data_IF_785147115645
#
_entry.id   IF_785147115645
#
_cell.length_a   1.000
_cell.length_b   1.000
_cell.length_c   1.000
_cell.angle_alpha   90.00
_cell.angle_beta   90.00
_cell.angle_gamma   90.00
#
_symmetry.space_group_name_H-M   'P 1'
#
loop_
_entity.id
_entity.type
_entity.pdbx_description
1 polymer ?
#
# COMPACT_ATOMS: atom_id res chain seq x y z
N UNK A 1 3.99 -28.33 -28.36
CA UNK A 1 4.79 -26.74 -28.40
C UNK A 1 5.15 -26.73 -27.19
N UNK A 2 6.37 -26.47 -26.75
CA UNK A 2 7.25 -26.23 -25.48
C UNK A 2 7.52 -24.64 -25.54
N UNK A 3 6.77 -23.78 -24.68
CA UNK A 3 7.15 -22.62 -24.94
C UNK A 3 8.03 -22.51 -23.34
N UNK A 4 8.76 -22.25 -23.60
CA UNK A 4 10.37 -22.55 -22.54
C UNK A 4 10.01 -20.96 -22.34
N UNK A 5 9.05 -20.54 -21.33
CA UNK A 5 8.77 -19.10 -20.52
C UNK A 5 10.20 -19.00 -20.03
N UNK A 6 11.18 -18.02 -20.92
CA UNK A 6 11.90 -17.00 -20.33
C UNK A 6 11.68 -16.63 -18.75
N UNK A 7 12.77 -17.22 -17.76
CA UNK A 7 12.32 -16.69 -16.65
C UNK A 7 13.36 -15.24 -16.55
N UNK A 8 12.12 -14.50 -16.34
CA UNK A 8 12.39 -12.78 -16.53
C UNK A 8 13.20 -12.61 -15.03
N UNK A 9 14.42 -12.10 -15.25
CA UNK A 9 15.18 -11.79 -14.00
C UNK A 9 13.90 -11.11 -12.77
N UNK A 10 13.89 -11.60 -12.32
CA UNK A 10 12.82 -11.25 -10.71
C UNK A 10 13.98 -10.39 -9.93
N UNK A 11 14.26 -8.72 -10.73
CA UNK A 11 15.27 -8.29 -9.65
C UNK A 11 14.26 -7.70 -8.69
N UNK A 12 14.65 -7.88 -7.21
CA UNK A 12 13.94 -7.15 -6.07
C UNK A 12 14.24 -5.80 -6.26
N UNK A 13 13.77 -5.06 -6.45
CA UNK A 13 13.72 -3.24 -6.67
C UNK A 13 13.00 -2.73 -5.03
N UNK A 14 12.55 -3.04 -4.46
CA UNK A 14 12.14 -2.68 -3.13
C UNK A 14 10.66 -3.31 -2.40
N UNK A 15 9.92 -3.08 -1.93
CA UNK A 15 9.09 -3.69 -0.84
C UNK A 15 7.87 -2.55 -0.69
N UNK A 16 6.77 -2.99 -0.76
CA UNK A 16 5.67 -2.91 -0.19
C UNK A 16 4.84 -4.08 0.79
N UNK A 17 5.13 -3.13 1.96
CA UNK A 17 3.84 -3.86 3.39
C UNK A 17 2.84 -3.02 3.40
N UNK A 18 1.40 -4.42 3.53
CA UNK A 18 0.53 -4.33 4.49
C UNK A 18 0.10 -5.19 5.49
N UNK A 19 0.19 -4.04 6.58
CA UNK A 19 -0.12 -4.52 7.79
C UNK A 19 -1.43 -3.92 8.67
N UNK A 20 -1.64 -4.37 9.59
CA UNK A 20 -2.92 -4.51 10.63
C UNK A 20 -3.07 -4.77 11.40
N UNK A 21 -3.15 -4.01 12.43
CA UNK A 21 -3.67 -4.13 13.84
C UNK A 21 -5.19 -4.73 14.18
N UNK A 22 -5.32 -5.70 14.71
CA UNK A 22 -6.97 -5.93 15.22
C UNK A 22 -8.12 -6.14 14.12
N UNK A 23 -7.26 -6.47 12.54
CA UNK A 23 -7.62 -5.93 11.17
C UNK A 23 -9.76 -6.62 11.34
N UNK A 24 -9.48 -7.63 11.51
CA UNK A 24 -11.49 -8.32 11.91
C UNK A 24 -12.29 -6.97 12.14
N UNK A 25 -11.61 -6.54 13.67
CA UNK A 25 -12.48 -5.66 14.43
C UNK A 25 -12.60 -4.03 13.62
N UNK A 26 -11.69 -3.77 13.39
CA UNK A 26 -11.22 -2.43 12.67
C UNK A 26 -11.59 -2.59 11.57
N UNK A 27 -11.19 -3.18 10.21
CA UNK A 27 -10.94 -3.07 8.89
C UNK A 27 -9.60 -2.19 8.05
N UNK A 28 -9.14 -1.52 9.20
CA UNK A 28 -7.80 -0.79 9.02
C UNK A 28 -6.36 -1.37 8.46
N UNK A 29 -6.15 -1.36 7.66
CA UNK A 29 -4.49 -1.59 6.96
C UNK A 29 -3.73 -0.35 7.14
N UNK A 30 -2.58 -0.66 7.24
CA UNK A 30 -1.48 0.46 6.86
C UNK A 30 -0.91 0.00 6.22
N UNK A 31 0.27 0.92 5.15
CA UNK A 31 0.88 0.81 4.00
C UNK A 31 2.30 1.44 4.41
N UNK A 32 3.47 0.56 4.23
CA UNK A 32 4.86 1.20 4.07
C UNK A 32 5.34 0.71 2.83
N UNK A 33 6.85 1.28 2.11
CA UNK A 33 7.17 0.88 1.27
C UNK A 33 8.70 1.75 1.21
N UNK A 34 9.41 0.97 0.55
CA UNK A 34 10.55 1.51 0.08
C UNK A 34 11.16 0.67 -1.52
N UNK A 35 12.18 1.51 -2.23
CA UNK A 35 12.42 1.48 -3.45
C UNK A 35 13.81 1.46 -3.57
N UNK A 36 14.87 0.64 -3.80
CA UNK A 36 16.16 1.20 -4.38
C UNK A 36 16.25 2.68 -5.36
N UNK A 37 17.32 3.39 -5.37
CA UNK A 37 17.20 4.99 -5.70
C UNK A 37 17.03 4.81 -7.22
N UNK A 38 17.58 3.92 -8.30
CA UNK A 38 17.19 3.73 -9.33
C UNK A 38 16.10 3.29 -9.75
N UNK A 39 15.39 2.82 -9.28
CA UNK A 39 13.82 2.41 -9.64
C UNK A 39 13.17 3.64 -9.19
N UNK A 40 13.32 4.48 -8.28
CA UNK A 40 12.39 5.66 -8.21
C UNK A 40 12.15 6.52 -9.29
N UNK A 41 11.24 6.77 -9.07
CA UNK A 41 10.37 8.29 -10.20
C UNK A 41 9.86 7.32 -11.55
N UNK A 42 9.70 6.12 -11.65
CA UNK A 42 9.07 5.51 -12.84
C UNK A 42 8.00 4.82 -12.56
N UNK A 43 7.15 5.56 -11.87
CA UNK A 43 5.72 5.12 -11.45
C UNK A 43 5.47 3.84 -10.54
N UNK A 44 6.97 3.15 -10.33
CA UNK A 44 6.81 1.63 -9.41
C UNK A 44 6.35 1.77 -8.36
N UNK A 45 6.46 2.91 -7.56
CA UNK A 45 5.80 3.41 -6.16
C UNK A 45 4.35 3.75 -6.07
N UNK A 46 3.99 4.25 -7.36
CA UNK A 46 2.52 3.53 -7.14
C UNK A 46 1.93 2.60 -7.27
N UNK A 47 2.50 2.33 -8.58
CA UNK A 47 1.91 0.48 -8.76
C UNK A 47 1.97 -0.46 -7.76
N UNK A 48 3.20 -0.27 -6.89
CA UNK A 48 3.29 -1.36 -5.84
C UNK A 48 2.13 -0.82 -4.89
N UNK A 49 1.64 0.14 -4.33
CA UNK A 49 0.32 0.55 -3.38
C UNK A 49 -0.24 0.57 -3.93
N UNK A 50 -0.72 0.77 -5.37
CA UNK A 50 -2.69 0.46 -5.85
C UNK A 50 -2.45 -1.23 -5.74
N UNK A 51 -1.52 -1.80 -5.83
CA UNK A 51 -1.65 -3.78 -5.65
C UNK A 51 -1.88 -3.74 -4.36
N UNK A 52 -1.48 -3.19 -3.50
CA UNK A 52 -2.01 -3.99 -1.98
C UNK A 52 -2.95 -3.22 -1.64
N UNK A 53 -3.42 -2.11 -2.01
CA UNK A 53 -4.63 -1.43 -1.81
C UNK A 53 -6.16 -2.03 -2.13
N UNK A 54 -5.69 -2.86 -3.71
CA UNK A 54 -6.78 -4.13 -4.50
C UNK A 54 -6.75 -4.86 -3.56
N UNK A 55 -5.98 -5.65 -2.85
CA UNK A 55 -5.60 -6.90 -1.91
C UNK A 55 -6.85 -6.45 -0.68
N UNK A 56 -6.10 -5.25 -0.04
CA UNK A 56 -7.27 -4.57 1.11
C UNK A 56 -8.22 -4.41 0.63
N UNK A 57 -9.10 -3.93 -0.42
CA UNK A 57 -10.09 -2.90 -0.50
C UNK A 57 -11.10 -4.74 -1.06
N UNK A 58 -10.50 -4.64 -2.05
CA UNK A 58 -11.46 -5.84 -2.98
C UNK A 58 -10.86 -7.05 -2.71
N UNK A 59 -10.29 -7.67 -1.77
CA UNK A 59 -10.30 -8.91 -1.73
C UNK A 59 -10.21 -9.24 0.43
N UNK A 60 -9.81 -8.51 0.97
CA UNK A 60 -9.89 -8.54 2.65
C UNK A 60 -10.95 -7.63 3.26
N UNK A 61 -11.60 -7.24 2.26
CA UNK A 61 -12.80 -5.90 3.11
C UNK A 61 -12.54 -4.97 3.75
N UNK A 62 -10.97 -4.54 3.65
CA UNK A 62 -10.48 -3.32 4.33
C UNK A 62 -11.63 -1.81 4.30
N UNK A 63 -11.95 -1.31 5.06
CA UNK A 63 -12.84 -0.17 5.38
C UNK A 63 -11.79 1.43 5.11
N UNK A 64 -10.81 1.04 5.34
CA UNK A 64 -9.47 2.16 5.01
C UNK A 64 -8.19 1.77 5.21
N UNK A 65 -7.76 2.12 4.29
CA UNK A 65 -5.58 1.86 4.66
C UNK A 65 -5.87 3.17 5.00
N UNK A 66 -4.39 3.42 5.89
CA UNK A 66 -3.84 4.82 6.31
C UNK A 66 -2.19 4.33 5.79
N UNK A 67 -1.31 5.43 6.04
CA UNK A 67 0.18 5.64 5.72
C UNK A 67 0.53 6.80 6.38
N UNK A 68 1.75 6.68 6.24
CA UNK A 68 2.82 8.10 6.89
C UNK A 68 3.60 8.12 6.54
N UNK A 69 4.04 8.83 6.40
CA UNK A 69 5.65 9.59 5.75
C UNK A 69 6.27 10.86 6.77
N UNK A 70 7.53 11.21 6.69
CA UNK A 70 8.04 12.37 6.83
C UNK A 70 7.86 13.34 6.22
N UNK A 71 7.57 14.76 6.77
CA UNK A 71 6.76 15.88 5.76
C UNK A 71 7.72 16.16 4.79
N UNK A 72 8.79 15.96 4.65
CA UNK A 72 9.90 16.29 4.00
C UNK A 72 10.07 14.89 2.78
N UNK A 73 9.03 13.77 2.83
CA UNK A 73 9.44 12.62 1.87
C UNK A 73 7.98 12.75 1.16
N UNK A 74 8.15 13.79 -0.03
CA UNK A 74 7.61 14.57 -0.92
C UNK A 74 7.29 13.11 -1.95
N UNK A 75 8.21 12.15 -2.32
CA UNK A 75 7.62 11.35 -3.20
C UNK A 75 6.79 10.14 -2.50
N UNK A 76 6.83 9.87 -1.17
CA UNK A 76 5.85 9.03 -0.65
C UNK A 76 4.35 9.59 -0.30
N UNK A 77 4.55 11.11 -0.21
CA UNK A 77 3.43 11.73 0.04
C UNK A 77 2.61 11.79 -1.70
N UNK A 78 3.54 12.24 -2.75
CA UNK A 78 3.21 12.33 -3.81
C UNK A 78 2.15 10.95 -4.10
N UNK A 79 2.53 9.51 -4.13
CA UNK A 79 2.17 8.65 -4.37
C UNK A 79 0.73 8.60 -3.78
N UNK A 80 0.71 8.45 -2.16
CA UNK A 80 -0.70 8.82 -1.71
C UNK A 80 -1.47 9.26 -1.93
N UNK A 81 -1.21 10.93 -2.60
CA UNK A 81 -2.14 11.98 -2.73
C UNK A 81 -2.66 11.23 -4.71
N UNK A 82 -1.74 10.82 -4.89
CA UNK A 82 -1.69 10.27 -6.59
C UNK A 82 -2.81 9.18 -6.66
N UNK A 83 -3.18 8.41 -5.13
CA UNK A 83 -4.10 7.42 -5.09
C UNK A 83 -5.42 7.46 -4.08
N UNK A 84 -5.50 8.92 -4.29
CA UNK A 84 -6.54 9.34 -3.52
C UNK A 84 -7.12 9.57 -2.22
N UNK A 85 -5.68 9.21 -1.54
CA UNK A 85 -5.21 9.52 0.43
C UNK A 85 -5.64 11.31 0.38
N UNK A 86 -6.25 11.53 1.75
CA UNK A 86 -6.65 12.51 2.07
C UNK A 86 -5.44 13.10 3.08
N UNK A 87 -5.39 14.08 3.58
CA UNK A 87 -4.27 14.22 4.88
C UNK A 87 -4.99 13.76 5.95
N UNK A 88 -4.68 12.98 7.43
CA UNK A 88 -5.31 12.91 8.47
C UNK A 88 -4.83 13.51 9.73
N UNK A 89 -4.12 14.63 9.35
CA UNK A 89 -3.45 15.10 10.41
C UNK A 89 -1.86 14.86 10.79
N UNK A 90 -1.20 14.46 11.46
CA UNK A 90 -0.20 14.54 12.33
C UNK A 90 0.15 14.03 12.73
N UNK A 91 1.64 13.30 13.18
CA UNK A 91 2.34 12.82 14.46
C UNK A 91 3.30 13.54 14.79
N UNK A 92 4.06 13.59 16.28
CA UNK A 92 5.76 13.42 16.16
C UNK A 92 6.20 11.84 16.45
N UNK A 93 7.66 11.83 15.63
CA UNK A 93 8.36 10.98 15.93
C UNK A 93 9.68 11.18 15.51
N UNK A 94 10.07 10.26 16.81
CA UNK A 94 11.93 10.46 17.25
C UNK A 94 12.30 10.39 15.86
N UNK A 95 13.48 11.23 15.47
CA UNK A 95 13.90 11.66 14.34
C UNK A 95 15.29 11.77 14.91
N UNK A 96 16.31 10.32 15.13
CA UNK A 96 17.70 10.97 15.32
C UNK A 96 17.18 11.20 16.72
N UNK A 97 18.58 12.57 17.28
CA UNK A 97 17.87 13.69 18.05
C UNK A 97 16.79 14.68 18.23
N UNK A 98 15.93 14.47 17.42
CA UNK A 98 14.80 15.33 17.49
C UNK A 98 13.45 14.56 17.34
N UNK A 99 12.15 15.23 17.94
CA UNK A 99 11.18 15.28 17.33
C UNK A 99 10.71 15.82 16.00
N UNK A 100 10.21 15.14 14.91
CA UNK A 100 10.09 15.45 13.89
C UNK A 100 8.51 15.19 13.38
N UNK A 101 8.01 15.71 12.14
CA UNK A 101 6.91 15.79 11.65
C UNK A 101 6.39 14.14 10.82
N UNK A 102 5.59 13.87 10.97
CA UNK A 102 4.89 12.41 10.38
C UNK A 102 3.65 12.67 9.85
N UNK A 103 3.73 13.23 8.48
CA UNK A 103 2.28 13.42 8.11
C UNK A 103 1.27 12.07 7.84
N UNK A 104 0.20 12.03 8.20
CA UNK A 104 -0.60 10.61 8.17
C UNK A 104 -1.81 11.04 6.99
N UNK A 105 -2.05 10.22 6.68
CA UNK A 105 -3.26 10.05 5.68
C UNK A 105 -3.77 9.08 5.62
N UNK A 106 -5.45 9.03 4.78
CA UNK A 106 -6.16 8.47 4.91
C UNK A 106 -6.84 7.94 3.76
N UNK A 107 -6.74 6.87 3.33
CA UNK A 107 -8.05 6.74 2.36
C UNK A 107 -8.86 5.18 2.16
N UNK A 108 -10.42 5.94 2.36
CA UNK A 108 -11.52 5.06 2.54
C UNK A 108 -11.87 4.04 1.73
N UNK A 109 -12.62 3.14 1.80
CA UNK A 109 -13.23 1.76 0.78
C UNK A 109 -14.00 3.17 -0.33
N UNK A 110 -15.02 3.51 0.37
CA UNK A 110 -15.75 4.36 -1.06
C UNK A 110 -15.20 5.38 -1.51
N UNK A 111 -14.06 6.09 -1.17
CA UNK A 111 -13.14 6.84 -1.49
C UNK A 111 -12.64 6.21 -3.02
N UNK A 112 -11.74 4.88 -2.66
CA UNK A 112 -11.11 4.24 -3.55
C UNK A 112 -12.33 4.00 -4.69
N UNK A 113 -13.25 3.63 -4.29
CA UNK A 113 -14.67 3.08 -5.23
C UNK A 113 -14.94 3.68 -6.56
N UNK A 114 -15.11 5.42 -6.05
CA UNK A 114 -15.31 6.16 -6.43
C UNK A 114 -13.57 6.61 -7.49
N UNK A 115 -12.56 6.18 -7.34
CA UNK A 115 -11.51 6.57 -8.37
C UNK A 115 -11.82 5.65 -9.73
N UNK A 116 -12.12 6.67 -10.76
CA UNK A 116 -12.28 6.63 -12.14
C UNK A 116 -10.91 5.66 -12.73
N UNK A 117 -10.13 5.80 -12.25
CA UNK A 117 -8.76 4.84 -12.47
C UNK A 117 -7.92 4.39 -11.60
N UNK A 118 -8.91 2.62 -11.48
CA UNK A 118 -7.98 1.54 -10.84
C UNK A 118 -7.23 0.81 -11.06
N UNK A 119 -5.79 0.41 -10.77
CA UNK A 119 -5.04 -0.23 -11.19
C UNK A 119 -5.85 -2.07 -11.81
N UNK A 120 -5.71 -2.27 -12.41
CA UNK A 120 -5.93 -3.65 -13.25
C UNK A 120 -4.98 -4.62 -11.99
N UNK A 121 -5.56 -5.19 -11.05
CA UNK A 121 -4.44 -6.43 -10.13
C UNK A 121 -4.84 -7.44 -10.35
N UNK A 122 -4.37 -9.00 -10.35
CA UNK A 122 -4.68 -9.85 -10.27
C UNK A 122 -4.22 -10.82 -8.80
N UNK A 123 -5.11 -11.51 -8.45
CA UNK A 123 -4.32 -11.95 -7.08
C UNK A 123 -4.60 -13.27 -7.25
N UNK A 124 -3.64 -14.04 -6.35
CA UNK A 124 -3.68 -15.31 -6.72
C UNK A 124 -3.28 -16.32 -5.53
N UNK A 125 -3.69 -17.44 -5.31
CA UNK A 125 -3.34 -18.06 -4.23
C UNK A 125 -4.25 -17.47 -2.77
N UNK A 126 -5.15 -16.59 -2.19
CA UNK A 126 -5.46 -15.85 -1.66
C UNK A 126 -6.73 -16.87 -0.76
N UNK A 127 -7.85 -17.80 -1.37
CA UNK A 127 -8.37 -18.23 -0.69
C UNK A 127 -7.46 -18.73 0.86
N UNK A 128 -6.67 -19.97 0.66
CA UNK A 128 -6.65 -20.56 1.54
C UNK A 128 -5.43 -19.73 2.82
N UNK A 129 -5.67 -18.21 2.60
CA UNK A 129 -4.95 -17.28 3.24
C UNK A 129 -6.34 -16.92 4.49
N UNK A 130 -6.91 -16.37 3.56
CA UNK A 130 -8.39 -15.69 4.70
C UNK A 130 -8.53 -15.66 5.69
N UNK A 131 -8.14 -17.16 6.22
CA UNK A 131 -8.67 -17.44 7.62
C UNK A 131 -7.10 -16.27 8.59
N UNK A 132 -5.89 -16.88 8.39
CA UNK A 132 -5.16 -16.05 8.81
C UNK A 132 -5.34 -14.06 8.98
N UNK A 133 -6.37 -13.50 7.76
CA UNK A 133 -6.74 -12.73 8.80
C UNK A 133 -7.96 -12.45 9.04
N UNK A 134 -8.55 -13.95 10.61
CA UNK A 134 -9.70 -13.95 10.73
C UNK A 134 -11.16 -13.92 10.05
N UNK A 135 -11.06 -13.83 8.44
CA UNK A 135 -11.99 -13.90 7.70
C UNK A 135 -12.39 -15.28 7.19
N UNK A 136 -13.62 -15.82 6.49
CA UNK A 136 -13.65 -17.21 5.82
C UNK A 136 -13.22 -17.67 4.84
N UNK A 137 -13.09 -18.63 4.54
CA UNK A 137 -12.58 -19.01 3.29
C UNK A 137 -13.49 -19.04 1.61
#
# INVERSE_FOLDING_TARGET
MAAVRAAAAHLLVGSQTLEADQFADLGVVDTASWLVPQWRGRGVGREMRAAVLHLAFAELGAVAAVTSAWHDNHASLGVSRSLGYLDNGYELHARGDRADRMERLILTVDRWRDLADLATVDIAGLRPCLPLFGLSG
#
